data_IF_176274184960
#
_entry.id   IF_176274184960
#
_cell.length_a   1.000
_cell.length_b   1.000
_cell.length_c   1.000
_cell.angle_alpha   90.00
_cell.angle_beta   90.00
_cell.angle_gamma   90.00
#
_symmetry.space_group_name_H-M   'P 1'
#
loop_
_entity.id
_entity.type
_entity.pdbx_description
1 polymer ?
#
# COMPACT_ATOMS: atom_id res chain seq x y z
N UNK A 1 15.09 3.01 -9.43
CA UNK A 1 13.65 1.67 -9.66
C UNK A 1 14.37 0.16 -9.70
N UNK A 2 13.68 -0.65 -9.17
CA UNK A 2 14.29 -2.04 -8.62
C UNK A 2 13.02 -2.65 -9.38
N UNK A 3 13.52 -4.40 -9.74
CA UNK A 3 12.47 -5.26 -10.09
C UNK A 3 12.86 -6.74 -9.50
N UNK A 4 12.20 -7.54 -9.92
CA UNK A 4 12.60 -8.75 -9.33
C UNK A 4 12.26 -10.02 -10.73
N UNK A 5 13.18 -10.96 -11.04
CA UNK A 5 12.67 -11.97 -11.70
C UNK A 5 12.03 -13.43 -10.57
N UNK A 6 11.17 -13.70 -10.82
CA UNK A 6 10.67 -15.04 -10.52
C UNK A 6 10.40 -16.39 -11.20
N UNK A 7 10.49 -17.35 -11.42
CA UNK A 7 10.94 -18.63 -11.71
C UNK A 7 9.45 -19.25 -11.75
N UNK A 8 8.69 -19.86 -12.33
CA UNK A 8 7.57 -20.83 -11.95
C UNK A 8 7.95 -22.12 -12.72
N UNK A 9 7.97 -22.80 -12.01
CA UNK A 9 8.53 -24.34 -12.49
C UNK A 9 7.68 -25.25 -12.21
N UNK A 10 6.17 -24.90 -12.13
CA UNK A 10 5.41 -25.86 -11.99
C UNK A 10 5.26 -26.03 -10.65
N UNK A 11 6.91 -25.67 -9.57
CA UNK A 11 6.15 -26.84 -8.47
C UNK A 11 5.42 -26.20 -7.12
N UNK A 12 4.73 -27.03 -5.92
CA UNK A 12 3.94 -25.86 -5.33
C UNK A 12 4.64 -25.28 -4.77
N UNK A 13 5.89 -24.96 -4.41
CA UNK A 13 6.86 -23.98 -3.61
C UNK A 13 6.86 -22.80 -4.94
N UNK A 14 7.23 -23.00 -6.12
CA UNK A 14 7.12 -21.92 -6.57
C UNK A 14 5.86 -20.85 -6.53
N UNK A 15 4.83 -21.65 -6.57
CA UNK A 15 3.48 -21.10 -6.37
C UNK A 15 3.12 -20.57 -5.04
N UNK A 16 3.93 -21.16 -4.09
CA UNK A 16 3.70 -20.29 -2.45
C UNK A 16 4.81 -19.03 -2.19
N UNK A 17 5.65 -19.07 -2.87
CA UNK A 17 6.48 -17.88 -3.54
C UNK A 17 5.81 -16.65 -4.23
N UNK A 18 5.54 -17.54 -5.56
CA UNK A 18 4.57 -16.44 -6.29
C UNK A 18 3.23 -15.61 -5.40
N UNK A 19 2.26 -16.49 -4.99
CA UNK A 19 1.32 -15.79 -3.86
C UNK A 19 2.19 -14.59 -3.22
N UNK A 20 3.34 -15.11 -2.33
CA UNK A 20 3.87 -13.85 -1.16
C UNK A 20 4.48 -12.97 -1.76
N UNK A 21 5.52 -13.28 -2.73
CA UNK A 21 6.24 -11.87 -3.41
C UNK A 21 5.41 -11.23 -3.91
N UNK A 22 4.00 -11.54 -5.34
CA UNK A 22 3.02 -10.63 -6.02
C UNK A 22 2.17 -9.39 -4.33
N UNK A 23 1.66 -10.72 -3.30
CA UNK A 23 1.11 -9.67 -2.62
C UNK A 23 1.99 -8.55 -2.26
N UNK A 24 3.64 -8.66 -2.01
CA UNK A 24 4.33 -8.01 -1.39
C UNK A 24 4.45 -6.71 -2.29
N UNK A 25 4.60 -7.15 -3.09
CA UNK A 25 5.18 -5.81 -4.35
C UNK A 25 3.95 -5.27 -4.87
N UNK A 26 2.88 -5.58 -4.86
CA UNK A 26 1.30 -4.72 -5.33
C UNK A 26 1.11 -3.79 -4.12
N UNK A 27 0.92 -4.49 -2.87
CA UNK A 27 0.38 -4.02 -1.63
C UNK A 27 1.64 -3.03 -1.12
N UNK A 28 2.78 -3.30 -0.55
CA UNK A 28 3.56 -2.00 -0.86
C UNK A 28 3.21 -0.85 -1.65
N UNK A 29 3.39 -0.88 -3.05
CA UNK A 29 3.37 0.18 -3.76
C UNK A 29 2.18 0.64 -3.88
N UNK A 30 1.13 0.20 -3.27
CA UNK A 30 -0.27 0.96 -3.16
C UNK A 30 -0.35 1.26 -1.62
N UNK A 31 0.25 1.32 -0.39
CA UNK A 31 0.42 1.63 0.55
C UNK A 31 1.46 2.75 0.32
N UNK A 32 2.47 2.98 -0.07
CA UNK A 32 2.62 4.10 -0.05
C UNK A 32 2.34 5.01 -0.81
N UNK A 33 1.52 4.86 -1.81
CA UNK A 33 0.90 5.43 -2.89
C UNK A 33 -0.34 6.21 -1.84
N UNK A 34 -1.08 5.58 -1.49
CA UNK A 34 -2.16 6.01 -0.34
C UNK A 34 -1.79 6.95 0.90
N UNK A 35 -0.14 6.39 1.15
CA UNK A 35 -0.03 7.73 2.46
C UNK A 35 0.84 8.72 1.71
N UNK A 36 0.69 8.95 0.78
CA UNK A 36 0.98 9.69 -0.04
C UNK A 36 -0.09 10.92 -0.70
N UNK A 37 -1.29 10.41 -0.19
CA UNK A 37 -2.09 11.08 -0.78
C UNK A 37 -3.11 10.39 -1.80
N UNK A 38 -3.09 9.99 -2.29
CA UNK A 38 -3.57 9.09 -3.64
C UNK A 38 -4.65 8.51 -2.87
N UNK A 39 -6.25 8.85 -3.35
CA UNK A 39 -7.65 8.59 -3.07
C UNK A 39 -8.18 6.75 -3.85
N UNK A 40 -7.31 6.46 -4.99
CA UNK A 40 -7.80 5.27 -5.90
C UNK A 40 -6.98 4.04 -4.89
N UNK A 41 -5.65 4.54 -4.32
CA UNK A 41 -4.79 3.84 -3.93
C UNK A 41 -5.47 3.69 -1.95
N UNK A 42 -5.78 4.38 -2.13
CA UNK A 42 -6.93 4.51 -0.25
C UNK A 42 -7.82 3.44 -0.54
N UNK A 43 -8.45 3.80 -1.34
CA UNK A 43 -9.83 2.52 -1.22
C UNK A 43 -8.94 1.16 -2.15
N UNK A 44 -8.50 1.28 -2.71
CA UNK A 44 -8.10 0.04 -3.06
C UNK A 44 -6.47 -0.82 -2.17
N UNK A 45 -5.77 0.40 -1.27
CA UNK A 45 -5.42 -0.94 0.12
C UNK A 45 -6.54 -1.10 1.44
N UNK A 46 -7.53 -0.16 1.46
CA UNK A 46 -8.67 -0.18 2.26
C UNK A 46 -9.47 -1.92 1.74
N UNK A 47 -9.95 -1.91 0.94
CA UNK A 47 -10.61 -3.18 0.43
C UNK A 47 -9.25 -4.47 0.57
N UNK A 48 -8.04 -4.66 0.09
CA UNK A 48 -6.99 -5.02 0.64
C UNK A 48 -6.88 -5.64 1.77
N UNK A 49 -7.07 -4.68 2.47
CA UNK A 49 -6.32 -5.07 3.80
C UNK A 49 -8.08 -6.29 4.81
N UNK A 50 -9.33 -5.51 3.91
CA UNK A 50 -10.48 -5.95 4.46
C UNK A 50 -10.33 -7.96 3.83
N UNK A 51 -9.67 -7.79 2.87
CA UNK A 51 -9.37 -9.33 1.96
C UNK A 51 -8.43 -10.34 2.72
N UNK A 52 -7.34 -9.74 3.13
CA UNK A 52 -6.60 -10.05 3.35
C UNK A 52 -6.15 -9.57 4.98
N UNK A 53 -6.48 -9.88 6.08
CA UNK A 53 -6.64 -10.05 7.75
C UNK A 53 -5.07 -9.90 8.14
N UNK A 54 -4.21 -11.02 7.32
CA UNK A 54 -2.91 -10.13 8.12
C UNK A 54 -1.86 -9.10 7.25
N UNK A 55 -2.85 -8.78 6.42
CA UNK A 55 -2.26 -7.26 5.87
C UNK A 55 -2.60 -5.80 7.01
N UNK A 56 -2.13 -5.42 6.91
CA UNK A 56 -2.16 -4.21 7.76
C UNK A 56 -1.38 -2.87 7.54
N UNK A 57 -1.88 -1.83 7.14
CA UNK A 57 -0.97 -0.95 6.98
C UNK A 57 -1.45 0.65 7.66
N UNK A 58 -0.44 1.33 7.67
CA UNK A 58 -1.30 2.86 8.42
C UNK A 58 -1.95 3.62 7.25
N UNK A 59 -3.00 4.15 7.82
CA UNK A 59 -3.85 5.12 6.86
C UNK A 59 -4.02 5.94 7.20
N UNK A 60 -3.09 7.04 6.08
CA UNK A 60 -3.42 8.55 6.38
C UNK A 60 -4.64 9.00 6.45
N UNK A 61 -4.76 10.26 7.85
CA UNK A 61 -5.69 11.24 8.35
C UNK A 61 -5.65 12.26 7.06
N UNK A 62 -6.90 12.84 6.27
CA UNK A 62 -6.68 13.72 6.06
C UNK A 62 -7.05 15.30 6.56
N UNK A 63 -6.07 16.28 6.79
CA UNK A 63 -6.10 17.35 7.49
C UNK A 63 -7.58 17.85 6.83
N UNK A 64 -8.96 18.37 8.13
CA UNK A 64 -10.02 18.82 7.90
C UNK A 64 -10.05 20.32 7.50
N UNK A 65 -9.28 20.79 8.54
CA UNK A 65 -8.96 22.65 8.52
C UNK A 65 -7.90 23.09 7.47
N UNK A 66 -8.12 23.14 6.34
CA UNK A 66 -6.87 23.66 5.59
C UNK A 66 -6.15 24.98 6.04
N UNK A 67 -6.92 25.52 6.92
CA UNK A 67 -5.99 26.89 7.75
C UNK A 67 -5.25 26.27 9.02
N UNK A 68 -4.70 25.10 9.20
CA UNK A 68 -4.27 24.72 10.23
C UNK A 68 -2.57 25.16 9.48
N UNK A 69 -2.14 24.76 8.30
CA UNK A 69 -0.75 25.59 8.18
C UNK A 69 -1.41 27.19 8.07
N UNK A 70 -1.70 28.22 7.74
CA UNK A 70 -1.55 29.77 7.68
C UNK A 70 -1.75 29.70 9.33
N UNK A 71 -2.67 29.74 9.92
CA UNK A 71 -2.37 29.85 11.59
C UNK A 71 -1.08 29.77 11.67
N UNK A 72 -0.16 28.27 11.99
CA UNK A 72 1.20 28.05 11.92
C UNK A 72 1.72 28.70 11.42
N UNK A 73 2.07 29.22 10.68
CA UNK A 73 3.03 30.19 10.09
C UNK A 73 3.10 31.51 10.04
N UNK A 74 1.38 32.09 10.90
CA UNK A 74 1.38 33.77 11.38
C UNK A 74 2.37 34.13 12.12
N UNK A 75 3.49 33.64 12.87
CA UNK A 75 4.50 34.03 13.56
C UNK A 75 4.95 35.65 13.02
#
# INVERSE_FOLDING_TARGET
>A
NGGFGLLLDGSGEAAKRARQMLNWDVSNGVARRCWSGNINAYETIQSTMEENRQLRVTMPFQVQDERVLDRALQD
#
